data_IF_495623710995
#
_entry.id   IF_495623710995
#
_cell.length_a   1.000
_cell.length_b   1.000
_cell.length_c   1.000
_cell.angle_alpha   90.00
_cell.angle_beta   90.00
_cell.angle_gamma   90.00
#
_symmetry.space_group_name_H-M   'P 1'
#
loop_
_entity.id
_entity.type
_entity.pdbx_description
1 polymer ?
#
# COMPACT_ATOMS: atom_id res chain seq x y z
N UNK A 1 4.80 -7.60 -10.41
CA UNK A 1 5.80 -6.82 -10.77
C UNK A 1 5.93 -5.57 -11.45
N UNK A 2 6.45 -4.41 -11.22
CA UNK A 2 6.30 -3.12 -11.56
C UNK A 2 7.47 -3.23 -13.05
N UNK A 3 6.67 -1.88 -13.84
CA UNK A 3 7.32 -2.31 -15.19
C UNK A 3 8.92 -1.72 -15.04
N UNK A 4 9.58 -0.71 -14.14
CA UNK A 4 10.66 -0.14 -13.51
C UNK A 4 11.71 -1.41 -12.19
N UNK A 5 11.09 -2.34 -11.97
CA UNK A 5 11.44 -2.83 -10.57
C UNK A 5 10.65 -4.47 -10.33
N UNK A 6 11.69 -5.01 -10.19
CA UNK A 6 11.32 -6.93 -10.38
C UNK A 6 11.17 -7.11 -8.86
N UNK A 7 10.41 -6.40 -7.93
CA UNK A 7 10.24 -6.81 -6.12
C UNK A 7 9.37 -8.12 -6.53
N UNK A 8 9.24 -9.03 -5.92
CA UNK A 8 7.90 -10.03 -5.47
C UNK A 8 7.33 -9.58 -5.20
N UNK A 9 5.95 -9.90 -5.29
CA UNK A 9 4.95 -9.19 -4.16
C UNK A 9 5.16 -9.66 -2.86
N UNK A 10 5.29 -10.52 -2.36
CA UNK A 10 5.46 -10.83 -1.18
C UNK A 10 6.38 -9.60 -0.12
N UNK A 11 7.10 -9.23 -1.01
CA UNK A 11 8.13 -7.83 -0.44
C UNK A 11 7.52 -6.43 -0.61
N UNK A 12 6.55 -6.30 -1.32
CA UNK A 12 6.15 -4.83 -1.36
C UNK A 12 5.12 -4.64 0.22
N UNK A 13 5.19 -3.88 0.70
CA UNK A 13 4.51 -3.51 1.59
C UNK A 13 3.59 -2.41 0.92
N UNK A 14 3.85 -1.19 0.98
CA UNK A 14 2.95 -0.05 -0.03
C UNK A 14 3.71 0.87 -0.65
N UNK A 15 2.28 1.42 -1.23
CA UNK A 15 2.65 2.94 -2.23
C UNK A 15 2.31 3.83 -1.61
N UNK A 16 2.44 4.88 -1.28
CA UNK A 16 1.89 6.39 -1.06
C UNK A 16 2.24 7.39 -2.47
N UNK A 17 1.80 8.30 -2.53
CA UNK A 17 1.69 9.69 -3.24
C UNK A 17 2.92 10.38 -3.18
N UNK A 18 3.65 11.19 -3.91
CA UNK A 18 4.61 11.50 -3.21
C UNK A 18 4.49 13.13 -3.30
N UNK A 19 5.06 13.84 -2.47
CA UNK A 19 4.68 15.18 -2.18
C UNK A 19 5.42 15.77 -3.78
N UNK A 20 5.89 15.53 -4.67
CA UNK A 20 6.21 15.72 -6.10
C UNK A 20 5.17 15.08 -7.03
N UNK A 21 4.61 16.02 -7.98
CA UNK A 21 4.06 15.66 -8.74
C UNK A 21 4.25 14.31 -10.26
N UNK A 22 2.90 13.74 -9.90
CA UNK A 22 2.91 12.83 -10.65
C UNK A 22 4.29 11.15 -10.37
N UNK A 23 4.38 11.40 -9.33
CA UNK A 23 5.42 10.45 -8.22
C UNK A 23 5.19 9.67 -7.25
N UNK A 24 5.29 8.57 -7.29
CA UNK A 24 4.75 7.81 -6.32
C UNK A 24 6.39 7.33 -5.63
N UNK A 25 6.39 6.94 -4.13
CA UNK A 25 7.74 6.02 -3.58
C UNK A 25 6.38 4.64 -2.89
N UNK A 26 7.74 3.72 -3.42
CA UNK A 26 6.87 2.81 -3.21
C UNK A 26 8.50 1.91 -1.86
N UNK A 27 7.43 1.35 -0.81
CA UNK A 27 7.77 0.59 -0.12
C UNK A 27 7.83 -0.87 0.32
N UNK A 28 9.54 -1.36 0.13
CA UNK A 28 9.37 -2.83 -0.12
C UNK A 28 10.52 -3.25 1.58
N UNK A 29 10.35 -4.46 1.81
CA UNK A 29 11.28 -4.90 2.99
C UNK A 29 11.98 -4.44 2.97
N UNK A 30 13.35 -4.20 1.83
CA UNK A 30 14.46 -3.47 2.08
C UNK A 30 14.50 -2.74 1.37
N UNK A 31 13.95 -1.89 0.63
CA UNK A 31 13.81 -0.17 0.02
C UNK A 31 13.11 0.04 0.10
N UNK A 32 12.99 2.00 -0.57
CA UNK A 32 11.98 3.06 -0.55
C UNK A 32 12.46 3.51 -1.80
N UNK A 33 11.97 3.76 -3.11
CA UNK A 33 12.64 4.15 -4.27
C UNK A 33 11.10 4.94 -4.64
N UNK A 34 11.27 5.93 -5.10
CA UNK A 34 10.38 7.37 -5.64
C UNK A 34 10.21 7.28 -7.32
N UNK A 35 9.86 6.98 -7.58
CA UNK A 35 9.41 7.34 -9.17
C UNK A 35 7.87 7.89 -9.88
N UNK A 36 8.31 7.93 -11.29
CA UNK A 36 7.22 8.25 -11.98
C UNK A 36 6.13 7.49 -12.20
N UNK A 37 4.92 8.13 -11.82
CA UNK A 37 3.38 7.05 -11.91
C UNK A 37 2.73 7.84 -10.93
N UNK A 38 1.19 7.11 -11.17
CA UNK A 38 0.30 7.21 -10.15
C UNK A 38 -0.24 5.76 -9.69
N UNK A 39 -0.81 6.45 -8.89
CA UNK A 39 -1.18 5.03 -7.84
C UNK A 39 -2.33 4.65 -9.13
N UNK A 40 -2.99 4.80 -9.47
CA UNK A 40 -3.74 3.90 -11.10
C UNK A 40 -3.24 2.91 -11.86
N UNK A 41 -1.97 4.14 -12.05
CA UNK A 41 -1.16 2.92 -13.06
C UNK A 41 -0.83 2.09 -12.25
N UNK A 42 -0.36 2.18 -11.64
CA UNK A 42 0.44 1.12 -10.23
C UNK A 42 -0.53 0.16 -10.30
N UNK A 43 -1.99 0.35 -9.83
CA UNK A 43 -3.07 -0.42 -9.34
C UNK A 43 -3.30 -1.35 -10.77
N UNK A 44 -3.29 -0.67 -12.00
CA UNK A 44 -3.84 -1.54 -12.87
C UNK A 44 -2.26 -2.49 -13.45
N UNK A 45 -1.16 -2.22 -13.06
CA UNK A 45 -0.33 -3.14 -13.04
C UNK A 45 -0.37 -4.57 -12.32
N UNK A 46 -0.59 -4.17 -10.74
CA UNK A 46 -0.99 -4.94 -9.59
C UNK A 46 -1.70 -5.14 -9.26
N UNK A 47 -3.01 -5.49 -9.60
CA UNK A 47 -4.72 -5.28 -8.71
C UNK A 47 -4.67 -6.41 -7.75
N UNK A 48 -3.53 -7.21 -7.22
CA UNK A 48 -3.70 -7.66 -6.15
C UNK A 48 -3.64 -6.70 -4.79
N UNK A 49 -3.05 -5.78 -5.35
CA UNK A 49 -2.55 -4.09 -4.31
C UNK A 49 -4.25 -3.79 -3.57
N UNK A 50 -4.35 -3.17 -2.88
CA UNK A 50 -5.83 -2.46 -1.90
C UNK A 50 -5.22 -1.43 -2.23
N UNK A 51 -6.33 -0.18 -2.51
CA UNK A 51 -6.50 0.85 -2.25
C UNK A 51 -7.65 0.98 -0.96
N UNK A 52 -6.16 1.47 -0.07
CA UNK A 52 -6.97 1.90 1.57
C UNK A 52 -7.21 3.61 1.62
N UNK A 53 -7.04 4.62 0.58
CA UNK A 53 -7.04 5.98 0.52
C UNK A 53 -6.57 6.30 -0.41
N UNK A 54 -6.96 7.56 -0.63
CA UNK A 54 -6.83 8.11 -2.06
C UNK A 54 -5.20 8.25 -2.20
N UNK A 55 -4.30 8.41 -0.90
CA UNK A 55 -2.79 8.60 -1.02
C UNK A 55 -2.48 7.35 -1.28
N UNK A 56 -2.47 6.00 -0.45
CA UNK A 56 -2.47 4.78 -0.47
C UNK A 56 -2.65 3.62 -1.36
N UNK A 57 -1.73 3.04 -1.65
CA UNK A 57 -1.87 1.06 -2.29
C UNK A 57 -1.33 0.52 -0.84
N UNK A 58 -2.12 -0.52 -0.41
CA UNK A 58 -0.90 -1.65 0.23
C UNK A 58 -1.10 -3.18 -0.69
N UNK A 59 -0.38 -3.64 0.34
CA UNK A 59 -0.07 -5.10 -0.03
C UNK A 59 -0.77 -5.64 1.75
N UNK A 60 -2.56 -5.97 1.26
CA UNK A 60 -2.94 -6.43 2.85
C UNK A 60 -1.87 -7.65 3.60
N UNK A 61 -1.56 -8.29 2.62
CA UNK A 61 -0.86 -9.86 3.14
C UNK A 61 0.58 -9.11 3.92
N UNK A 62 0.53 -8.14 3.64
CA UNK A 62 2.07 -7.35 4.65
C UNK A 62 2.02 -6.70 6.17
N UNK A 63 0.63 -6.54 6.11
CA UNK A 63 -0.72 -5.72 7.06
C UNK A 63 -0.21 -6.23 8.64
N UNK A 64 0.87 -5.68 9.72
CA UNK A 64 0.86 -6.32 10.97
C UNK A 64 -0.09 -5.94 11.98
N UNK A 65 -0.79 -5.21 11.56
CA UNK A 65 -1.83 -4.20 12.91
C UNK A 65 -2.77 -3.51 12.12
N UNK A 66 -3.61 -3.45 13.17
CA UNK A 66 -4.64 -2.55 12.11
C UNK A 66 -5.50 -2.07 12.97
N UNK A 67 -5.38 -0.81 13.08
CA UNK A 67 -6.27 0.29 14.11
C UNK A 67 -7.64 1.28 13.81
N UNK A 68 -8.47 0.22 13.78
CA UNK A 68 -9.88 1.08 13.17
C UNK A 68 -9.92 2.21 14.16
N UNK A 69 -9.69 2.43 15.28
CA UNK A 69 -10.22 3.36 15.93
C UNK A 69 -9.28 4.73 14.97
N UNK A 70 -7.95 4.77 15.09
CA UNK A 70 -7.21 5.63 14.77
C UNK A 70 -7.23 5.76 12.86
N UNK A 71 -7.90 4.53 12.10
CA UNK A 71 -7.99 4.52 11.00
C UNK A 71 -6.72 4.29 10.17
N UNK A 72 -5.86 3.28 11.09
CA UNK A 72 -4.15 3.55 10.42
C UNK A 72 -3.50 1.85 10.34
N UNK A 73 -3.13 1.42 9.01
CA UNK A 73 -2.38 0.47 9.25
C UNK A 73 -1.13 0.22 9.10
N UNK A 74 -0.33 -0.84 10.00
CA UNK A 74 1.14 -0.59 10.02
C UNK A 74 1.76 -1.85 9.60
N UNK A 75 2.61 -1.21 9.32
CA UNK A 75 3.78 -2.40 8.28
C UNK A 75 5.16 -2.95 8.91
N UNK A 76 5.76 -3.89 8.94
CA UNK A 76 6.89 -4.05 9.29
C UNK A 76 8.16 -3.43 9.27
N UNK A 77 8.11 -2.47 8.52
CA UNK A 77 9.13 -1.37 8.74
C UNK A 77 9.10 -0.61 9.36
N UNK A 78 7.83 -0.11 10.12
CA UNK A 78 7.21 0.78 10.99
C UNK A 78 6.64 2.31 10.46
N UNK A 79 6.33 1.57 8.89
CA UNK A 79 5.67 2.47 8.39
C UNK A 79 4.16 2.45 8.64
N UNK A 80 3.13 3.43 8.32
CA UNK A 80 1.72 3.15 8.84
C UNK A 80 1.22 4.12 7.17
N UNK A 81 0.18 3.09 6.99
CA UNK A 81 -0.78 4.17 5.73
C UNK A 81 -2.22 4.27 6.82
N UNK A 82 -2.53 5.79 6.13
CA UNK A 82 -3.87 5.73 6.65
C UNK A 82 -5.00 5.05 5.59
N UNK A 83 -6.27 5.22 6.64
CA UNK A 83 -7.19 4.61 5.43
C UNK A 83 -8.68 5.19 5.57
N UNK A 84 -9.50 5.56 4.71
CA UNK A 84 -10.32 6.35 4.43
C UNK A 84 -11.07 5.67 5.20
N UNK A 85 -12.55 7.06 5.54
CA UNK A 85 -13.37 6.60 6.83
C UNK A 85 -14.17 5.28 5.78
N UNK A 86 -14.75 6.05 5.09
CA UNK A 86 -15.72 4.37 3.94
C UNK A 86 -15.13 3.45 3.53
N UNK A 87 -13.55 3.37 3.90
CA UNK A 87 -12.82 1.85 3.18
C UNK A 87 -12.56 1.14 4.43
N UNK A 88 -12.87 1.49 5.60
CA UNK A 88 -12.02 0.88 6.70
C UNK A 88 -12.59 -1.14 7.08
N UNK A 89 -14.03 -0.76 6.82
CA UNK A 89 -15.02 -2.42 6.58
C UNK A 89 -14.29 -2.85 5.64
N UNK A 90 -14.12 -2.24 4.24
CA UNK A 90 -13.23 -3.17 3.35
C UNK A 90 -12.03 -3.72 3.54
N UNK A 91 -11.15 -2.77 3.86
CA UNK A 91 -9.99 -2.97 4.13
C UNK A 91 -9.52 -3.90 5.35
N UNK A 92 -10.74 -4.16 6.30
CA UNK A 92 -10.39 -4.78 7.53
C UNK A 92 -10.90 -6.24 6.73
N UNK A 93 -11.94 -6.66 6.29
CA UNK A 93 -12.50 -7.62 5.95
C UNK A 93 -11.49 -8.64 4.67
N UNK A 94 -10.74 -7.80 4.01
CA UNK A 94 -9.33 -7.75 3.33
C UNK A 94 -8.59 -8.71 3.87
N UNK A 95 -8.17 -7.95 4.95
CA UNK A 95 -6.96 -8.43 5.99
C UNK A 95 -7.49 -9.62 6.63
N UNK A 96 -8.67 -9.77 7.62
CA UNK A 96 -9.00 -10.76 7.88
C UNK A 96 -9.33 -11.95 7.10
N UNK A 97 -9.54 -11.49 5.66
CA UNK A 97 -9.46 -13.17 4.74
C UNK A 97 -8.10 -13.78 4.58
N UNK A 98 -6.95 -13.19 4.95
CA UNK A 98 -5.70 -13.17 4.58
C UNK A 98 -5.26 -13.90 5.51
N UNK A 99 -5.52 -13.73 7.12
CA UNK A 99 -5.03 -14.26 8.29
C UNK A 99 -6.74 -14.96 8.70
#
# INVERSE_FOLDING_TARGET
KFAQFQYPFKEVYYLETSPRAHRVILYTKTDRLEFTASLEEVFKQEPRLLQCHRSFLINPSNVVRLDKKEKLLYFPNGGSCLIARYKVREVSEAINNLH
#
